data_IF_822756576418
#
_entry.id   IF_822756576418
#
_cell.length_a   1.000
_cell.length_b   1.000
_cell.length_c   1.000
_cell.angle_alpha   90.00
_cell.angle_beta   90.00
_cell.angle_gamma   90.00
#
_symmetry.space_group_name_H-M   'P 1'
#
loop_
_entity.id
_entity.type
_entity.pdbx_description
1 polymer ?
#
# COMPACT_ATOMS: atom_id res chain seq x y z
N UNK A 1 8.04 44.77 53.49
CA UNK A 1 9.61 43.84 53.99
C UNK A 1 10.05 43.56 53.22
N UNK A 2 11.28 42.79 52.51
CA UNK A 2 11.81 42.08 52.17
C UNK A 2 11.66 40.70 51.89
N UNK A 3 11.51 39.96 50.37
CA UNK A 3 13.20 39.85 49.76
C UNK A 3 13.34 38.07 49.86
N UNK A 4 13.80 37.23 48.65
CA UNK A 4 13.91 36.04 48.64
C UNK A 4 12.61 34.68 48.47
N UNK A 5 12.73 33.31 48.40
CA UNK A 5 13.41 33.52 46.66
C UNK A 5 12.73 32.09 46.35
N UNK A 6 13.14 31.47 45.10
CA UNK A 6 14.43 31.87 44.24
C UNK A 6 13.43 31.23 42.49
N UNK A 7 14.51 31.95 41.25
CA UNK A 7 13.96 31.16 40.04
C UNK A 7 14.36 29.88 40.01
N UNK A 8 14.44 29.27 38.81
CA UNK A 8 15.00 27.93 38.54
C UNK A 8 15.01 28.01 36.56
N UNK A 9 16.24 28.66 36.46
CA UNK A 9 16.09 28.30 35.50
C UNK A 9 16.65 27.35 34.54
N UNK A 10 16.22 26.46 33.99
CA UNK A 10 16.83 25.17 33.20
C UNK A 10 17.59 25.77 31.84
N UNK A 11 19.08 25.88 32.32
CA UNK A 11 19.53 25.94 30.64
C UNK A 11 19.65 24.89 30.15
N UNK A 12 19.42 24.22 28.82
CA UNK A 12 19.44 23.46 28.00
C UNK A 12 20.86 24.02 27.07
N UNK A 13 22.49 23.85 27.15
CA UNK A 13 23.32 23.93 26.34
C UNK A 13 23.79 22.69 25.31
N UNK A 14 23.31 22.71 24.02
CA UNK A 14 24.10 22.15 23.10
C UNK A 14 24.28 20.95 23.07
N UNK A 15 23.86 20.09 22.16
CA UNK A 15 24.95 19.09 21.23
C UNK A 15 24.18 19.32 19.31
N UNK A 16 25.13 19.98 18.95
CA UNK A 16 25.11 19.61 17.51
C UNK A 16 25.92 18.14 17.38
N UNK A 17 25.13 17.44 16.24
CA UNK A 17 26.05 16.56 15.77
C UNK A 17 25.77 16.26 14.28
N UNK A 18 26.40 17.15 13.68
CA UNK A 18 26.24 16.74 12.05
C UNK A 18 26.83 15.94 11.68
N UNK A 19 26.48 15.21 11.53
CA UNK A 19 26.91 13.28 10.69
C UNK A 19 26.81 13.60 9.13
N UNK A 20 28.12 14.11 8.69
CA UNK A 20 28.62 14.07 7.38
C UNK A 20 28.80 12.67 6.39
N UNK A 21 27.41 11.98 6.18
CA UNK A 21 27.94 11.20 5.18
C UNK A 21 26.88 10.92 3.99
N UNK A 22 26.79 10.53 2.87
CA UNK A 22 28.22 10.91 1.94
C UNK A 22 27.59 10.37 0.37
N UNK A 23 27.26 11.68 -0.40
CA UNK A 23 26.05 11.79 -1.50
C UNK A 23 27.50 11.48 -2.69
N UNK A 24 27.67 10.59 -3.31
CA UNK A 24 28.41 10.78 -4.61
C UNK A 24 28.34 11.44 -5.47
N UNK A 25 29.15 12.82 -5.86
CA UNK A 25 28.45 14.05 -6.76
C UNK A 25 29.89 13.42 -7.70
N UNK A 26 28.98 13.87 -8.99
CA UNK A 26 30.26 13.51 -9.87
C UNK A 26 31.61 13.66 -10.29
N UNK A 27 32.17 13.35 -11.20
CA UNK A 27 33.50 12.90 -11.23
C UNK A 27 33.82 14.48 -12.16
N UNK A 28 34.03 15.18 -12.40
CA UNK A 28 34.56 16.48 -13.22
C UNK A 28 35.48 16.16 -13.99
N UNK A 29 35.51 16.48 -15.06
CA UNK A 29 37.03 16.49 -16.16
C UNK A 29 38.34 16.83 -15.74
N UNK A 30 39.19 16.44 -15.82
CA UNK A 30 40.24 17.00 -15.86
C UNK A 30 41.28 16.87 -17.07
N UNK A 31 41.47 17.79 -18.06
CA UNK A 31 42.20 18.17 -18.88
C UNK A 31 43.54 17.46 -18.13
N UNK A 32 44.49 16.84 -19.15
CA UNK A 32 46.06 16.72 -19.47
C UNK A 32 46.31 16.04 -21.15
N UNK A 33 46.47 17.22 -21.81
CA UNK A 33 46.89 17.60 -23.31
C UNK A 33 48.92 16.92 -22.84
N UNK A 34 48.97 15.63 -23.44
CA UNK A 34 50.19 15.51 -24.00
C UNK A 34 50.19 14.60 -25.60
N UNK A 35 51.10 14.59 -26.34
CA UNK A 35 51.13 13.98 -27.76
C UNK A 35 51.48 12.68 -28.24
N UNK A 36 51.01 12.44 -29.32
CA UNK A 36 51.04 11.78 -30.44
C UNK A 36 51.96 10.20 -29.83
N UNK A 37 51.11 9.46 -29.99
CA UNK A 37 51.22 8.55 -31.28
C UNK A 37 50.21 7.48 -31.74
N UNK A 38 50.20 8.28 -33.42
CA UNK A 38 48.72 6.98 -34.11
C UNK A 38 48.90 5.81 -33.82
N UNK A 39 47.45 5.43 -33.38
CA UNK A 39 46.85 4.29 -33.73
C UNK A 39 45.72 4.26 -34.51
N UNK A 40 44.82 3.71 -34.80
CA UNK A 40 44.13 3.97 -36.45
C UNK A 40 43.00 3.34 -34.83
N UNK A 41 41.51 3.88 -35.31
CA UNK A 41 40.36 3.77 -34.99
C UNK A 41 39.94 2.48 -35.36
N UNK A 42 40.28 1.02 -35.23
CA UNK A 42 39.23 0.05 -35.64
C UNK A 42 37.66 -0.15 -34.83
N UNK A 43 36.64 0.95 -35.77
CA UNK A 43 35.55 -0.25 -35.12
C UNK A 43 35.69 -0.84 -34.59
N UNK A 44 34.94 -1.15 -33.46
CA UNK A 44 35.01 -1.98 -32.76
C UNK A 44 33.46 -3.18 -32.98
N UNK A 45 33.50 -3.44 -34.56
CA UNK A 45 32.99 -4.80 -34.83
C UNK A 45 33.22 -5.70 -33.47
N UNK A 46 32.19 -6.38 -33.23
CA UNK A 46 32.53 -7.61 -32.62
C UNK A 46 32.92 -8.94 -33.63
N UNK A 47 33.86 -9.54 -33.37
CA UNK A 47 34.66 -10.72 -34.45
C UNK A 47 33.69 -11.74 -34.35
N UNK A 48 33.06 -11.77 -35.99
CA UNK A 48 32.04 -13.08 -36.14
C UNK A 48 32.57 -13.97 -35.65
N UNK A 49 34.07 -14.47 -35.75
CA UNK A 49 34.54 -15.68 -35.69
C UNK A 49 34.29 -16.14 -34.04
N UNK A 50 34.73 -14.85 -33.12
CA UNK A 50 34.97 -15.11 -31.80
C UNK A 50 33.65 -15.49 -31.00
N UNK A 51 32.41 -14.74 -31.77
CA UNK A 51 31.37 -15.07 -31.58
C UNK A 51 30.66 -15.95 -32.07
N UNK A 52 30.99 -16.39 -32.52
CA UNK A 52 30.08 -18.17 -33.29
C UNK A 52 30.80 -19.13 -31.98
N UNK A 53 32.10 -18.98 -31.77
CA UNK A 53 33.07 -19.85 -30.80
C UNK A 53 32.20 -19.61 -29.48
N UNK A 54 31.71 -18.09 -28.82
CA UNK A 54 31.31 -18.22 -27.42
C UNK A 54 30.28 -18.64 -27.41
N UNK A 55 29.27 -18.31 -28.74
CA UNK A 55 28.09 -19.08 -29.03
C UNK A 55 27.94 -20.26 -28.95
N UNK A 56 28.90 -21.29 -29.42
CA UNK A 56 28.57 -22.88 -29.32
C UNK A 56 29.08 -23.03 -28.23
N UNK A 57 30.13 -22.61 -27.35
CA UNK A 57 30.46 -23.04 -26.09
C UNK A 57 29.25 -23.21 -24.90
N UNK A 58 28.35 -21.46 -25.27
CA UNK A 58 27.66 -21.60 -24.43
C UNK A 58 26.33 -22.19 -24.55
N UNK A 59 26.27 -22.48 -25.74
CA UNK A 59 25.40 -24.11 -26.06
C UNK A 59 25.39 -25.32 -25.81
N UNK A 60 26.62 -25.69 -25.84
CA UNK A 60 27.39 -26.89 -25.52
C UNK A 60 27.10 -27.12 -23.73
N UNK A 61 27.70 -26.31 -23.55
CA UNK A 61 27.70 -25.71 -21.59
C UNK A 61 26.78 -25.79 -21.11
N UNK A 62 25.39 -25.13 -21.57
CA UNK A 62 23.75 -25.08 -21.22
C UNK A 62 23.25 -26.09 -20.89
N UNK A 63 23.23 -27.05 -22.62
CA UNK A 63 22.72 -28.47 -22.65
C UNK A 63 23.44 -29.50 -21.82
N UNK A 64 24.42 -29.70 -21.58
CA UNK A 64 25.24 -30.21 -20.17
C UNK A 64 24.95 -30.07 -18.95
N UNK A 65 24.69 -28.54 -18.59
CA UNK A 65 24.49 -28.08 -17.56
C UNK A 65 22.99 -28.78 -17.65
N UNK A 66 22.16 -28.47 -18.27
CA UNK A 66 20.53 -29.39 -17.90
C UNK A 66 20.73 -30.28 -17.93
N UNK A 67 21.10 -31.54 -18.67
CA UNK A 67 21.63 -32.70 -18.11
C UNK A 67 22.23 -33.33 -17.33
N UNK A 68 23.08 -32.69 -16.11
CA UNK A 68 23.59 -32.64 -14.67
C UNK A 68 22.63 -32.45 -13.84
N UNK A 69 21.62 -31.51 -14.23
CA UNK A 69 20.68 -31.49 -13.39
C UNK A 69 20.64 -29.75 -12.81
N UNK A 70 21.57 -29.05 -13.36
CA UNK A 70 21.99 -27.48 -12.96
C UNK A 70 21.12 -26.82 -13.95
N UNK A 71 20.23 -26.76 -13.61
CA UNK A 71 18.96 -26.55 -14.56
C UNK A 71 18.96 -24.75 -14.60
N UNK A 72 19.31 -23.75 -14.23
CA UNK A 72 19.27 -22.68 -13.57
C UNK A 72 20.58 -21.93 -14.15
N UNK A 73 21.76 -22.54 -13.88
CA UNK A 73 22.85 -22.43 -14.79
C UNK A 73 23.06 -22.76 -16.25
N UNK A 74 22.04 -24.23 -16.81
CA UNK A 74 22.21 -24.29 -17.66
C UNK A 74 21.09 -22.67 -18.73
N UNK A 75 20.00 -22.62 -18.34
CA UNK A 75 19.23 -21.67 -18.94
C UNK A 75 19.88 -20.38 -18.93
N UNK A 76 20.67 -19.80 -18.02
CA UNK A 76 21.57 -18.81 -18.29
C UNK A 76 22.70 -18.59 -18.97
N UNK A 77 23.01 -20.02 -19.57
CA UNK A 77 23.52 -20.22 -20.63
C UNK A 77 23.21 -20.48 -22.20
N UNK A 78 22.13 -20.73 -22.24
CA UNK A 78 21.12 -20.76 -23.51
C UNK A 78 20.47 -18.91 -23.35
N UNK A 79 20.31 -18.58 -22.79
CA UNK A 79 20.07 -16.67 -22.80
C UNK A 79 21.00 -16.27 -22.99
N UNK A 80 22.62 -16.46 -22.74
CA UNK A 80 24.10 -16.20 -22.83
C UNK A 80 24.12 -16.32 -24.55
N UNK A 81 23.86 -17.39 -25.19
CA UNK A 81 23.83 -17.13 -26.75
C UNK A 81 22.51 -16.55 -27.43
N UNK A 82 21.69 -15.92 -26.52
CA UNK A 82 20.77 -15.07 -27.69
C UNK A 82 21.32 -13.99 -27.39
N UNK A 83 21.56 -13.42 -26.03
CA UNK A 83 22.52 -12.19 -25.66
C UNK A 83 23.88 -12.00 -26.64
N UNK A 84 24.47 -12.65 -26.92
CA UNK A 84 25.56 -12.48 -27.59
C UNK A 84 25.11 -12.03 -29.39
N UNK A 85 23.90 -13.25 -29.76
CA UNK A 85 23.67 -12.60 -30.77
C UNK A 85 22.73 -11.20 -31.57
N UNK A 86 21.99 -10.61 -29.68
CA UNK A 86 21.75 -9.58 -29.53
C UNK A 86 22.28 -8.31 -30.11
N UNK A 87 23.96 -8.63 -29.68
CA UNK A 87 24.86 -7.59 -30.25
C UNK A 87 25.26 -7.38 -31.74
N UNK A 88 25.37 -8.28 -32.50
CA UNK A 88 26.04 -8.27 -33.57
C UNK A 88 24.92 -8.00 -34.74
N UNK A 89 25.55 -6.66 -35.67
CA UNK A 89 24.93 -5.69 -36.54
C UNK A 89 24.67 -6.43 -37.85
N UNK A 90 25.21 -7.71 -37.56
CA UNK A 90 25.53 -8.50 -38.95
C UNK A 90 25.38 -9.94 -38.16
N UNK A 91 24.16 -11.16 -39.04
CA UNK A 91 23.66 -12.45 -39.06
C UNK A 91 24.41 -13.25 -39.65
N UNK A 92 25.13 -14.46 -39.46
CA UNK A 92 24.98 -15.56 -40.44
C UNK A 92 24.36 -16.80 -40.66
N UNK A 93 24.08 -17.45 -41.28
CA UNK A 93 23.42 -18.87 -40.62
C UNK A 93 23.64 -19.63 -39.87
N UNK A 94 24.46 -19.67 -39.45
CA UNK A 94 25.09 -20.45 -38.27
C UNK A 94 25.05 -19.64 -36.98
N UNK A 95 25.23 -18.47 -36.69
CA UNK A 95 24.50 -17.28 -35.67
C UNK A 95 23.07 -17.85 -35.58
N UNK A 96 22.47 -17.75 -36.72
CA UNK A 96 20.84 -17.96 -36.06
C UNK A 96 20.70 -19.38 -35.82
N UNK A 97 21.01 -20.22 -36.69
CA UNK A 97 21.01 -21.76 -36.18
C UNK A 97 21.24 -22.17 -34.52
N UNK A 98 22.79 -21.56 -33.95
CA UNK A 98 22.87 -21.49 -32.64
C UNK A 98 21.52 -20.91 -31.56
N UNK A 99 21.05 -19.59 -32.49
CA UNK A 99 19.82 -18.78 -31.30
C UNK A 99 19.02 -19.38 -31.71
N UNK A 100 18.58 -20.48 -32.83
CA UNK A 100 17.07 -21.34 -33.22
C UNK A 100 17.03 -22.18 -31.75
N UNK A 101 18.39 -23.00 -31.92
CA UNK A 101 18.29 -24.21 -30.69
C UNK A 101 18.42 -23.66 -29.24
N UNK A 102 18.85 -22.20 -28.98
CA UNK A 102 19.20 -21.71 -27.74
C UNK A 102 17.22 -21.35 -27.30
N UNK A 103 16.85 -21.08 -28.39
CA UNK A 103 15.49 -20.91 -28.20
C UNK A 103 14.52 -22.14 -28.10
N UNK A 104 14.71 -23.33 -29.11
CA UNK A 104 14.17 -24.30 -28.69
C UNK A 104 14.60 -24.55 -27.87
N UNK A 105 15.46 -25.02 -27.01
CA UNK A 105 15.68 -25.79 -25.74
C UNK A 105 14.78 -24.59 -24.47
N UNK A 106 15.16 -23.36 -24.60
CA UNK A 106 14.26 -22.45 -23.61
C UNK A 106 12.76 -22.87 -23.80
N UNK A 107 12.47 -22.98 -24.70
CA UNK A 107 11.09 -23.23 -25.53
C UNK A 107 10.79 -24.83 -24.68
N UNK A 108 11.47 -25.58 -24.58
CA UNK A 108 11.29 -26.85 -24.23
C UNK A 108 10.87 -26.83 -22.41
N UNK A 109 12.26 -26.16 -22.03
CA UNK A 109 12.19 -25.58 -20.52
C UNK A 109 11.18 -25.12 -20.04
N UNK A 110 10.72 -23.94 -20.41
CA UNK A 110 9.46 -22.99 -20.25
C UNK A 110 8.35 -23.74 -20.14
N UNK A 111 7.83 -24.98 -20.79
CA UNK A 111 7.29 -25.78 -21.06
C UNK A 111 7.14 -26.81 -20.18
N UNK A 112 8.05 -27.40 -19.61
CA UNK A 112 8.31 -27.91 -18.24
C UNK A 112 8.18 -26.99 -17.01
N UNK A 113 8.99 -25.97 -16.79
CA UNK A 113 8.66 -24.94 -15.77
C UNK A 113 7.70 -25.23 -15.02
N UNK A 114 7.45 -24.89 -13.87
CA UNK A 114 5.89 -24.78 -13.00
C UNK A 114 6.45 -23.53 -11.89
N UNK A 115 5.82 -22.37 -11.92
CA UNK A 115 6.14 -21.29 -10.95
C UNK A 115 4.55 -21.43 -10.20
N UNK A 116 4.67 -22.16 -8.66
CA UNK A 116 3.80 -22.16 -7.67
C UNK A 116 3.82 -21.37 -6.54
N UNK A 117 3.10 -20.70 -5.93
CA UNK A 117 2.87 -20.30 -4.71
C UNK A 117 3.39 -20.86 -3.34
N UNK A 118 4.34 -20.33 -2.54
CA UNK A 118 4.89 -20.80 -1.32
C UNK A 118 3.54 -21.12 -0.61
N UNK A 119 3.94 -21.78 0.22
CA UNK A 119 2.57 -22.27 1.15
C UNK A 119 2.30 -21.75 1.87
N UNK A 120 3.11 -20.35 2.38
CA UNK A 120 2.34 -19.45 3.33
C UNK A 120 1.54 -18.45 2.40
N UNK A 121 0.97 -18.74 1.11
CA UNK A 121 0.09 -18.10 0.82
C UNK A 121 -1.17 -18.94 0.13
N UNK A 122 -1.05 -20.64 0.57
CA UNK A 122 -2.02 -21.64 0.34
C UNK A 122 -3.42 -21.68 1.49
N UNK A 123 -3.98 -21.60 1.08
CA UNK A 123 -5.40 -22.15 2.24
C UNK A 123 -5.58 -23.14 2.60
N UNK A 124 -6.65 -23.81 3.38
CA UNK A 124 -6.88 -24.96 3.58
C UNK A 124 -7.49 -25.71 2.47
N UNK A 125 -7.84 -25.14 1.43
CA UNK A 125 -8.19 -25.68 0.47
C UNK A 125 -7.63 -25.79 -0.92
N UNK A 126 -5.89 -25.66 -0.43
CA UNK A 126 -4.96 -25.26 -1.22
C UNK A 126 -4.87 -23.94 -2.65
N UNK A 127 -5.71 -23.77 -2.62
CA UNK A 127 -6.22 -22.01 -3.69
C UNK A 127 -5.21 -21.02 -2.81
N UNK A 128 -5.01 -20.13 -3.70
CA UNK A 128 -4.15 -19.31 -3.55
C UNK A 128 -5.07 -18.41 -2.67
N UNK A 129 -4.73 -17.64 -1.34
CA UNK A 129 -5.28 -16.27 -0.71
C UNK A 129 -4.89 -15.03 -1.18
N UNK A 130 -5.34 -13.69 -0.93
CA UNK A 130 -5.68 -12.67 -0.83
C UNK A 130 -4.57 -12.25 0.73
N UNK A 131 -3.63 -11.18 0.66
CA UNK A 131 -3.30 -10.83 2.06
C UNK A 131 -4.13 -9.55 2.05
N UNK A 132 -3.78 -8.46 2.96
CA UNK A 132 -4.44 -7.70 3.18
C UNK A 132 -3.62 -6.58 3.20
N UNK A 133 -3.87 -5.38 2.73
CA UNK A 133 -2.90 -4.21 2.23
C UNK A 133 -2.50 -2.99 3.58
N UNK A 134 -2.98 -3.88 4.82
CA UNK A 134 -2.72 -2.94 5.82
C UNK A 134 -1.49 -3.70 6.97
N UNK A 135 -1.41 -4.94 6.31
CA UNK A 135 -0.14 -5.75 7.33
C UNK A 135 0.92 -5.36 6.01
N UNK A 136 0.91 -5.15 4.99
CA UNK A 136 2.03 -5.19 3.90
C UNK A 136 3.18 -4.72 4.22
N UNK A 137 4.11 -5.22 5.15
CA UNK A 137 5.57 -4.73 5.40
C UNK A 137 5.93 -4.52 7.17
N UNK A 138 4.55 -5.06 7.34
CA UNK A 138 4.34 -5.66 8.84
C UNK A 138 4.85 -6.82 9.14
N UNK A 139 4.97 -6.84 10.50
CA UNK A 139 5.28 -8.60 10.97
C UNK A 139 4.11 -9.41 10.73
N UNK A 140 2.85 -9.43 10.80
CA UNK A 140 1.96 -9.91 10.62
C UNK A 140 1.25 -10.33 9.02
N UNK A 141 2.52 -9.42 7.75
CA UNK A 141 2.11 -9.21 6.34
C UNK A 141 2.34 -10.63 5.67
N UNK A 142 1.89 -11.41 5.17
CA UNK A 142 2.22 -12.01 3.91
C UNK A 142 3.08 -11.09 3.23
N UNK A 143 4.60 -12.10 2.82
CA UNK A 143 6.08 -11.89 1.81
C UNK A 143 5.14 -12.22 0.37
N UNK A 144 5.28 -11.99 -0.58
CA UNK A 144 5.65 -12.69 -2.41
C UNK A 144 6.26 -13.82 -1.84
N UNK A 145 5.94 -15.16 -2.52
CA UNK A 145 6.58 -16.37 -2.22
C UNK A 145 6.97 -17.24 -2.94
N UNK A 146 7.11 -17.61 -4.47
CA UNK A 146 7.31 -18.78 -5.25
C UNK A 146 8.45 -19.76 -4.42
N UNK A 147 7.63 -21.10 -5.29
CA UNK A 147 8.63 -22.41 -5.74
C UNK A 147 8.60 -22.82 -6.96
N UNK A 148 9.56 -22.64 -7.57
CA UNK A 148 9.71 -22.80 -8.83
C UNK A 148 10.13 -24.62 -9.13
N UNK A 149 9.43 -25.08 -10.10
CA UNK A 149 9.48 -26.83 -10.35
C UNK A 149 10.05 -26.66 -11.81
N UNK A 150 10.45 -27.70 -11.92
CA UNK A 150 10.68 -27.95 -13.62
C UNK A 150 9.72 -29.94 -13.66
N UNK A 151 8.99 -30.25 -14.33
CA UNK A 151 7.95 -31.19 -14.64
C UNK A 151 9.05 -32.53 -14.97
N UNK A 152 9.02 -33.45 -14.86
CA UNK A 152 9.64 -34.25 -15.30
C UNK A 152 8.82 -35.49 -15.67
N UNK A 153 7.54 -35.57 -16.01
CA UNK A 153 6.73 -36.40 -16.44
C UNK A 153 6.22 -37.77 -15.50
N UNK A 154 7.47 -37.91 -14.44
CA UNK A 154 7.43 -38.70 -13.58
C UNK A 154 7.40 -38.19 -12.40
N UNK A 155 7.24 -36.97 -11.95
CA UNK A 155 7.68 -36.27 -10.54
C UNK A 155 7.87 -34.64 -11.27
N UNK A 156 8.04 -33.79 -9.87
CA UNK A 156 9.06 -32.30 -9.90
C UNK A 156 10.25 -32.11 -9.43
N UNK A 157 11.23 -31.62 -10.01
CA UNK A 157 12.34 -31.31 -9.53
C UNK A 157 12.10 -30.22 -9.28
N UNK A 158 12.78 -29.36 -8.00
CA UNK A 158 12.86 -27.95 -7.25
C UNK A 158 14.14 -27.27 -8.28
N UNK A 159 14.42 -26.14 -8.63
CA UNK A 159 15.08 -25.28 -9.11
C UNK A 159 15.80 -24.32 -8.68
N UNK A 160 16.70 -24.36 -7.95
CA UNK A 160 17.63 -23.46 -7.41
C UNK A 160 17.89 -22.91 -8.56
N UNK A 161 19.06 -21.55 -7.61
CA UNK A 161 19.25 -20.71 -8.18
C UNK A 161 18.75 -19.59 -9.43
N UNK A 162 17.59 -19.85 -9.72
CA UNK A 162 16.82 -19.10 -10.67
C UNK A 162 15.99 -17.57 -9.95
N UNK A 163 16.67 -16.84 -10.94
CA UNK A 163 16.42 -15.13 -10.79
C UNK A 163 15.05 -15.22 -10.92
N UNK A 164 13.94 -14.74 -9.89
CA UNK A 164 12.79 -14.34 -9.61
C UNK A 164 12.69 -12.96 -9.33
N UNK A 165 12.03 -12.16 -10.65
CA UNK A 165 11.68 -11.02 -10.42
C UNK A 165 10.47 -10.52 -9.89
N UNK A 166 10.45 -9.75 -8.99
CA UNK A 166 9.44 -9.18 -8.36
C UNK A 166 8.79 -7.67 -8.52
N UNK A 167 7.73 -7.37 -8.51
CA UNK A 167 7.32 -5.94 -9.44
C UNK A 167 5.66 -5.83 -8.77
N UNK A 168 5.63 -4.31 -8.77
CA UNK A 168 4.16 -3.82 -8.77
C UNK A 168 3.81 -3.93 -10.01
N UNK A 169 2.70 -4.73 -10.22
CA UNK A 169 1.90 -4.59 -11.50
C UNK A 169 0.76 -3.64 -11.08
N UNK A 170 0.31 -3.46 -9.84
CA UNK A 170 -0.93 -2.40 -9.60
C UNK A 170 -0.41 -2.25 -8.30
N UNK A 171 -0.20 -0.67 -8.01
CA UNK A 171 -0.16 -0.31 -6.60
C UNK A 171 1.40 0.11 -6.80
N UNK A 172 1.65 0.63 -5.81
CA UNK A 172 3.10 0.75 -5.09
C UNK A 172 4.00 0.81 -4.07
N UNK A 173 5.06 0.79 -3.50
CA UNK A 173 5.88 0.51 -2.57
C UNK A 173 7.63 0.43 -2.59
N UNK A 174 7.80 -0.33 -1.36
CA UNK A 174 9.11 -0.40 -1.30
C UNK A 174 9.57 -2.12 -1.23
N UNK A 175 9.95 -3.03 -2.45
CA UNK A 175 10.36 -4.32 -1.95
C UNK A 175 11.26 -4.82 -2.44
N UNK A 176 11.77 -6.40 -2.11
CA UNK A 176 13.45 -6.83 -2.72
C UNK A 176 12.78 -7.11 -4.16
N UNK A 177 13.19 -6.37 -5.53
CA UNK A 177 12.96 -6.58 -6.69
C UNK A 177 13.49 -8.28 -7.11
N UNK A 178 14.73 -8.75 -7.12
CA UNK A 178 15.69 -9.84 -7.87
C UNK A 178 16.24 -10.28 -6.34
N UNK A 179 15.29 -11.57 -6.02
CA UNK A 179 15.59 -12.60 -5.42
C UNK A 179 15.88 -14.27 -6.07
N UNK A 180 17.25 -14.84 -5.62
CA UNK A 180 17.12 -16.08 -6.72
C UNK A 180 16.88 -17.19 -5.60
N UNK A 181 16.28 -18.12 -6.13
CA UNK A 181 15.56 -19.31 -5.54
C UNK A 181 16.55 -20.12 -4.62
N UNK A 182 16.25 -20.46 -3.90
CA UNK A 182 17.38 -21.30 -2.50
C UNK A 182 17.01 -23.18 -3.31
N UNK A 183 17.66 -23.73 -2.39
CA UNK A 183 18.12 -24.77 -2.36
C UNK A 183 16.39 -25.67 -2.63
N UNK A 184 15.60 -24.97 -2.20
CA UNK A 184 14.41 -25.81 -2.06
C UNK A 184 13.40 -24.99 -3.28
N UNK A 185 14.20 -24.63 -4.24
CA UNK A 185 13.07 -23.97 -5.43
C UNK A 185 12.78 -22.75 -5.28
N UNK A 186 12.84 -22.37 -3.76
CA UNK A 186 12.32 -21.36 -2.91
C UNK A 186 12.61 -20.20 -3.35
N UNK A 187 11.70 -18.72 -3.79
CA UNK A 187 12.22 -17.23 -4.22
C UNK A 187 11.27 -16.49 -3.34
N UNK A 188 11.42 -15.63 -1.51
CA UNK A 188 10.88 -14.72 -1.37
C UNK A 188 11.12 -13.55 -1.31
N UNK A 189 10.24 -12.44 -1.69
CA UNK A 189 10.43 -10.83 -1.59
C UNK A 189 10.20 -10.53 -0.59
N UNK A 190 10.72 -9.77 0.16
CA UNK A 190 10.31 -8.27 1.43
C UNK A 190 9.47 -7.59 0.63
N UNK A 191 8.56 -7.05 1.18
CA UNK A 191 7.59 -5.90 1.20
C UNK A 191 8.07 -4.81 2.32
N UNK A 192 9.00 -3.77 2.01
CA UNK A 192 9.08 -3.07 3.09
C UNK A 192 7.97 -1.85 3.61
N UNK A 193 7.53 -1.66 2.64
CA UNK A 193 6.22 -1.08 2.69
C UNK A 193 5.25 -1.02 1.34
N UNK A 194 3.93 -0.70 1.28
CA UNK A 194 2.99 -0.09 0.43
C UNK A 194 2.70 1.42 0.66
N UNK A 195 2.89 2.05 -0.94
CA UNK A 195 2.44 3.56 -0.31
C UNK A 195 1.20 3.60 -0.26
N UNK A 196 0.17 2.97 -0.54
CA UNK A 196 -1.07 3.08 -0.29
C UNK A 196 -2.29 1.60 0.12
N UNK A 197 -2.43 1.65 1.58
CA UNK A 197 -2.82 0.35 1.86
C UNK A 197 -4.21 0.49 1.60
N UNK A 198 -5.43 1.80 1.06
CA UNK A 198 -6.72 1.60 0.96
C UNK A 198 -7.02 1.29 -0.53
N UNK A 199 -5.79 0.80 -1.26
CA UNK A 199 -5.51 0.14 -2.71
C UNK A 199 -5.73 -1.31 -2.75
N UNK A 200 -5.94 -2.08 -4.00
CA UNK A 200 -5.56 -3.09 -4.15
C UNK A 200 -4.06 -2.64 -4.59
N UNK A 201 -3.18 -3.87 -3.67
CA UNK A 201 -1.75 -3.87 -4.66
C UNK A 201 -1.40 -5.22 -5.15
N UNK A 202 -1.09 -5.21 -5.92
CA UNK A 202 -0.53 -6.67 -6.91
C UNK A 202 0.99 -7.01 -7.60
N UNK A 203 1.46 -7.61 -6.66
CA UNK A 203 2.74 -8.16 -6.98
C UNK A 203 3.12 -9.03 -7.73
N UNK A 204 3.63 -8.67 -8.76
CA UNK A 204 4.05 -10.14 -9.70
C UNK A 204 6.08 -10.58 -9.32
N UNK A 205 5.29 -12.34 -9.61
CA UNK A 205 6.88 -12.79 -9.54
C UNK A 205 6.99 -13.03 -10.64
N UNK A 206 8.06 -12.99 -11.23
CA UNK A 206 8.33 -13.41 -13.34
C UNK A 206 9.46 -14.03 -13.08
N UNK A 207 9.91 -14.94 -13.72
CA UNK A 207 11.55 -15.82 -14.15
C UNK A 207 11.88 -15.23 -15.23
N UNK A 208 13.05 -13.95 -14.89
CA UNK A 208 13.68 -13.38 -15.85
C UNK A 208 15.32 -13.43 -15.83
N UNK A 209 16.20 -13.91 -16.17
CA UNK A 209 17.12 -14.17 -16.91
C UNK A 209 17.62 -13.01 -17.84
N UNK A 210 18.68 -12.36 -16.75
CA UNK A 210 19.30 -10.90 -17.20
C UNK A 210 20.51 -11.01 -17.32
N UNK A 211 21.19 -11.22 -18.63
CA UNK A 211 22.81 -11.56 -19.09
C UNK A 211 23.28 -10.25 -19.79
N UNK A 212 24.07 -9.97 -20.05
CA UNK A 212 25.29 -8.48 -20.19
C UNK A 212 24.02 -7.58 -21.69
N UNK A 213 23.06 -7.13 -20.50
CA UNK A 213 22.49 -6.50 -20.86
C UNK A 213 20.88 -6.93 -21.52
N UNK A 214 20.84 -8.23 -22.19
CA UNK A 214 19.72 -8.53 -22.81
C UNK A 214 18.94 -9.31 -21.55
N UNK A 215 17.67 -9.37 -21.63
CA UNK A 215 16.65 -10.11 -20.34
C UNK A 215 15.69 -11.27 -21.36
N UNK A 216 15.65 -11.91 -20.71
CA UNK A 216 14.53 -13.54 -21.31
C UNK A 216 13.33 -13.59 -20.30
N UNK A 217 12.69 -13.70 -21.08
CA UNK A 217 11.36 -13.88 -19.88
C UNK A 217 10.31 -14.65 -20.65
N UNK A 218 10.33 -15.90 -19.73
CA UNK A 218 8.92 -16.82 -20.26
C UNK A 218 7.84 -16.64 -19.92
N UNK A 219 6.88 -16.56 -21.33
CA UNK A 219 5.81 -16.00 -21.01
C UNK A 219 5.09 -17.39 -20.28
N UNK A 220 3.88 -16.71 -19.31
CA UNK A 220 2.94 -17.70 -19.00
C UNK A 220 4.20 -18.49 -17.28
N UNK A 221 5.43 -17.71 -17.05
CA UNK A 221 6.07 -18.03 -15.64
C UNK A 221 5.88 -16.88 -14.83
N UNK A 222 4.50 -16.36 -14.28
CA UNK A 222 4.56 -15.45 -13.66
C UNK A 222 3.14 -15.95 -12.71
N UNK A 223 3.34 -15.50 -11.52
CA UNK A 223 2.47 -15.57 -10.42
C UNK A 223 2.05 -14.20 -9.66
N UNK A 224 0.93 -13.78 -9.52
CA UNK A 224 0.18 -12.73 -8.91
C UNK A 224 -0.12 -13.09 -7.48
N UNK A 225 0.31 -11.72 -6.38
CA UNK A 225 -0.10 -11.60 -5.05
C UNK A 225 -0.67 -10.42 -4.88
N UNK A 226 -1.72 -10.99 -4.52
CA UNK A 226 -2.95 -9.71 -4.43
C UNK A 226 -3.27 -9.37 -2.87
N UNK A 227 -2.67 -7.56 -2.62
CA UNK A 227 -3.21 -7.36 -1.37
C UNK A 227 -4.43 -6.64 -1.49
N UNK A 228 -5.33 -6.89 -0.90
CA UNK A 228 -6.41 -6.44 -0.88
C UNK A 228 -6.88 -5.60 0.75
N UNK A 229 -7.55 -3.95 0.00
CA UNK A 229 -7.90 -2.80 1.22
C UNK A 229 -8.92 -3.27 2.13
N UNK A 230 -9.32 -2.44 3.21
CA UNK A 230 -9.66 -3.30 4.09
C UNK A 230 -11.24 -3.17 3.05
N UNK A 231 -12.16 -4.48 3.95
CA UNK A 231 -13.78 -4.12 3.23
C UNK A 231 -14.32 -2.99 3.86
N UNK A 232 -15.44 -2.42 3.30
CA UNK A 232 -16.30 -1.31 3.37
C UNK A 232 -17.31 -1.33 4.18
N UNK A 233 -16.86 -2.10 5.69
CA UNK A 233 -17.94 -2.95 6.53
C UNK A 233 -17.49 -1.48 7.63
N UNK A 234 -18.80 -0.55 8.06
CA UNK A 234 -18.56 0.38 8.95
C UNK A 234 -19.67 0.32 9.92
N UNK A 235 -19.50 0.91 11.09
CA UNK A 235 -20.20 1.08 12.17
C UNK A 235 -20.44 2.45 12.25
N UNK A 236 -21.82 3.21 12.24
CA UNK A 236 -22.49 4.53 12.51
C UNK A 236 -22.13 4.79 14.39
N UNK A 237 -21.38 5.51 14.81
CA UNK A 237 -21.42 6.14 15.71
C UNK A 237 -22.08 7.62 15.70
N UNK A 238 -23.03 7.76 17.06
CA UNK A 238 -23.85 9.19 17.10
C UNK A 238 -23.91 9.58 18.73
N UNK A 239 -23.43 10.69 18.76
CA UNK A 239 -23.56 11.81 20.16
C UNK A 239 -24.31 12.85 19.65
N UNK A 240 -25.40 13.26 20.27
CA UNK A 240 -25.76 14.76 20.25
C UNK A 240 -25.68 15.12 21.59
N UNK A 241 -25.26 16.26 21.93
CA UNK A 241 -24.86 17.00 23.53
C UNK A 241 -25.00 17.98 23.43
N UNK A 242 -25.70 18.74 24.66
CA UNK A 242 -25.56 20.28 24.97
C UNK A 242 -25.14 20.45 26.51
N UNK A 243 -24.05 20.75 26.56
CA UNK A 243 -23.29 20.70 27.70
C UNK A 243 -23.39 19.15 28.28
N UNK A 244 -23.54 18.68 29.31
CA UNK A 244 -23.60 17.42 30.02
C UNK A 244 -24.90 16.74 29.64
N UNK A 245 -25.80 17.48 29.07
CA UNK A 245 -27.05 16.64 28.52
C UNK A 245 -26.85 15.78 27.07
N UNK A 246 -26.85 14.38 27.26
CA UNK A 246 -26.63 13.33 26.09
C UNK A 246 -27.95 13.17 25.60
N UNK A 247 -28.62 13.29 24.43
CA UNK A 247 -29.63 12.78 23.57
C UNK A 247 -29.56 11.38 23.61
N UNK A 248 -31.02 10.75 24.12
CA UNK A 248 -31.09 9.08 24.43
C UNK A 248 -31.67 9.26 22.47
N UNK A 249 -32.25 9.65 21.62
CA UNK A 249 -32.31 9.66 20.55
C UNK A 249 -31.65 10.80 19.66
N UNK A 250 -30.82 10.41 18.81
CA UNK A 250 -29.96 11.22 18.42
C UNK A 250 -30.76 11.59 16.88
N UNK A 251 -30.93 12.83 16.60
CA UNK A 251 -31.76 13.39 15.23
C UNK A 251 -30.75 13.25 14.45
N UNK A 252 -29.45 13.31 14.33
CA UNK A 252 -28.45 13.20 13.03
C UNK A 252 -28.33 12.15 12.57
N UNK A 253 -28.94 11.25 13.19
CA UNK A 253 -28.15 9.39 12.71
C UNK A 253 -29.21 9.33 11.32
N UNK A 254 -30.29 9.42 11.17
CA UNK A 254 -31.08 9.44 10.03
C UNK A 254 -29.83 9.93 8.75
N UNK A 255 -30.28 10.89 9.02
CA UNK A 255 -29.55 12.07 8.25
C UNK A 255 -28.21 11.97 7.50
N UNK A 256 -27.76 11.33 8.40
CA UNK A 256 -25.98 11.44 8.16
C UNK A 256 -26.14 9.46 7.44
N UNK A 257 -26.81 8.97 7.58
CA UNK A 257 -26.74 7.41 7.16
C UNK A 257 -27.40 7.30 6.04
N UNK A 258 -28.59 8.06 5.54
CA UNK A 258 -28.83 8.25 4.34
C UNK A 258 -27.86 8.55 3.28
N UNK A 259 -26.94 9.83 3.16
CA UNK A 259 -26.67 10.22 2.75
C UNK A 259 -24.96 9.02 2.51
N UNK A 260 -24.66 8.61 3.46
CA UNK A 260 -23.19 7.60 2.93
C UNK A 260 -23.38 6.65 2.36
N UNK A 261 -25.39 6.22 2.26
CA UNK A 261 -25.53 5.11 1.73
C UNK A 261 -24.65 4.76 -0.08
N UNK A 262 -24.88 6.20 -0.42
CA UNK A 262 -23.39 6.63 -1.84
C UNK A 262 -22.54 5.82 -1.88
N UNK A 263 -22.02 5.86 -0.45
CA UNK A 263 -20.14 5.53 -0.25
C UNK A 263 -20.52 4.13 -0.36
N UNK A 264 -21.51 3.19 -0.28
CA UNK A 264 -21.62 1.64 -0.43
C UNK A 264 -20.80 1.10 0.72
N UNK A 265 -21.09 1.52 2.19
CA UNK A 265 -20.36 0.81 2.95
C UNK A 265 -22.00 -0.04 3.47
N UNK A 266 -21.16 -1.57 3.88
CA UNK A 266 -21.80 -2.73 4.60
C UNK A 266 -22.28 -1.62 6.12
N UNK A 267 -23.39 -1.35 6.32
CA UNK A 267 -23.62 -0.57 7.47
C UNK A 267 -24.04 -1.37 8.68
N UNK A 268 -22.76 -2.09 9.72
CA UNK A 268 -23.83 -2.38 11.05
C UNK A 268 -23.97 -1.58 12.00
N UNK A 269 -25.58 -1.68 12.63
CA UNK A 269 -25.90 -0.96 13.75
C UNK A 269 -25.34 -1.21 14.67
N UNK A 270 -25.03 0.33 15.39
CA UNK A 270 -24.26 0.24 16.86
C UNK A 270 -25.62 0.84 17.74
N UNK A 271 -25.95 0.58 18.72
CA UNK A 271 -26.77 1.69 19.71
C UNK A 271 -25.57 2.03 20.42
N UNK A 272 -25.57 3.02 20.04
CA UNK A 272 -24.61 4.27 20.80
C UNK A 272 -24.53 4.89 22.06
N UNK A 273 -25.34 4.41 22.82
CA UNK A 273 -25.38 4.71 23.98
C UNK A 273 -24.38 3.60 25.23
N UNK A 274 -23.21 3.04 24.78
CA UNK A 274 -22.37 2.12 24.84
C UNK A 274 -20.60 2.93 25.39
N UNK A 275 -20.47 4.06 24.52
CA UNK A 275 -19.28 4.90 24.77
C UNK A 275 -18.87 6.09 25.98
N UNK A 276 -20.07 6.45 26.40
CA UNK A 276 -19.66 7.65 27.20
C UNK A 276 -18.86 8.39 27.23
N UNK A 277 -17.49 8.70 27.96
CA UNK A 277 -16.54 9.44 28.12
C UNK A 277 -15.41 8.86 27.20
N UNK A 278 -15.45 7.64 26.85
CA UNK A 278 -15.04 7.35 25.83
C UNK A 278 -15.25 7.81 24.35
N UNK A 279 -16.19 8.05 23.65
CA UNK A 279 -16.73 8.13 22.46
C UNK A 279 -15.82 9.22 22.33
N UNK A 280 -15.48 10.45 22.94
CA UNK A 280 -14.85 11.42 22.16
C UNK A 280 -13.39 10.98 22.40
N UNK A 281 -12.96 9.53 22.62
CA UNK A 281 -11.44 9.63 22.60
C UNK A 281 -11.74 7.98 21.49
N UNK A 282 -12.81 7.34 20.60
CA UNK A 282 -12.72 6.87 19.55
C UNK A 282 -12.94 7.73 18.68
N UNK A 283 -13.97 9.10 18.77
CA UNK A 283 -13.78 10.20 17.76
C UNK A 283 -12.19 11.01 17.44
N UNK A 284 -11.76 10.88 18.65
CA UNK A 284 -10.15 11.50 18.18
C UNK A 284 -9.37 10.29 17.83
N UNK A 285 -9.85 9.05 17.14
CA UNK A 285 -9.06 8.07 16.37
C UNK A 285 -7.99 7.87 17.53
N UNK A 286 -8.40 7.45 18.85
CA UNK A 286 -7.60 6.59 20.23
C UNK A 286 -7.66 5.40 19.78
N UNK A 287 -6.76 4.72 18.78
CA UNK A 287 -6.78 3.20 18.89
C UNK A 287 -6.88 2.04 20.23
N UNK A 288 -6.52 2.60 21.12
CA UNK A 288 -7.16 1.84 22.53
C UNK A 288 -8.26 2.46 23.04
N UNK A 289 -9.19 3.17 22.62
CA UNK A 289 -10.43 3.35 22.86
C UNK A 289 -11.27 2.32 22.19
N UNK A 290 -10.75 2.39 20.53
CA UNK A 290 -11.61 1.68 19.24
C UNK A 290 -11.42 -0.07 19.16
N UNK A 291 -10.25 0.08 19.84
CA UNK A 291 -10.05 -1.54 20.89
C UNK A 291 -10.68 -2.33 21.42
N UNK A 292 -11.30 -1.12 22.38
CA UNK A 292 -11.69 -1.23 23.82
C UNK A 292 -13.63 -1.68 23.33
N UNK A 293 -14.01 -1.50 21.97
CA UNK A 293 -15.24 -1.52 21.12
C UNK A 293 -15.71 -2.93 21.11
N UNK A 294 -14.26 -3.85 20.83
CA UNK A 294 -13.99 -5.17 20.50
C UNK A 294 -14.78 -5.18 18.57
N UNK A 295 -14.88 -4.42 18.00
CA UNK A 295 -15.68 -4.34 16.32
C UNK A 295 -14.14 -4.40 15.70
N UNK A 296 -12.94 -4.83 15.42
CA UNK A 296 -12.16 -5.01 14.55
C UNK A 296 -12.08 -6.08 13.81
N UNK A 297 -13.16 -7.13 13.99
CA UNK A 297 -13.22 -8.71 13.08
C UNK A 297 -14.36 -8.17 12.55
N UNK A 298 -15.61 -7.35 12.77
CA UNK A 298 -16.84 -7.26 11.91
C UNK A 298 -16.59 -5.91 11.07
N UNK A 299 -16.05 -4.65 11.45
CA UNK A 299 -16.02 -3.22 10.62
C UNK A 299 -14.53 -3.04 10.39
N UNK A 300 -14.18 -2.63 9.11
CA UNK A 300 -13.36 -2.08 9.06
C UNK A 300 -13.11 -0.69 9.34
N UNK A 301 -14.18 0.17 9.58
CA UNK A 301 -14.64 1.74 9.54
C UNK A 301 -15.36 2.41 10.58
N UNK A 302 -15.11 3.33 11.33
CA UNK A 302 -16.19 3.82 12.35
C UNK A 302 -16.57 5.07 11.77
N UNK A 303 -17.77 5.18 11.64
CA UNK A 303 -18.53 5.90 11.02
C UNK A 303 -18.94 7.77 12.02
N UNK A 304 -18.66 8.27 12.50
CA UNK A 304 -18.74 9.18 13.86
C UNK A 304 -19.16 10.71 13.69
N UNK A 305 -20.09 10.92 14.39
CA UNK A 305 -21.00 11.31 14.51
C UNK A 305 -21.00 12.70 15.56
N UNK A 306 -20.54 13.60 15.88
CA UNK A 306 -20.83 14.69 17.08
C UNK A 306 -21.52 16.12 16.74
N UNK A 307 -22.37 15.68 17.26
CA UNK A 307 -23.46 16.96 17.01
C UNK A 307 -23.35 18.21 18.61
N UNK A 308 -22.89 18.71 18.70
CA UNK A 308 -22.66 19.85 19.83
C UNK A 308 -23.26 20.77 19.76
N UNK A 309 -24.33 21.00 21.08
CA UNK A 309 -25.33 22.31 21.16
C UNK A 309 -24.74 23.13 22.61
N UNK A 310 -24.73 24.42 22.23
CA UNK A 310 -24.34 25.42 23.00
C UNK A 310 -24.41 26.86 22.62
N UNK A 311 -24.10 27.32 23.57
CA UNK A 311 -24.64 29.42 23.65
C UNK A 311 -26.21 29.06 23.65
N UNK A 312 -26.88 28.36 24.50
CA UNK A 312 -28.06 28.52 24.97
C UNK A 312 -28.53 29.83 25.81
N UNK A 313 -29.04 30.74 25.02
CA UNK A 313 -30.01 31.75 25.62
C UNK A 313 -31.25 32.66 25.68
N UNK A 314 -31.83 32.65 26.63
CA UNK A 314 -33.20 33.39 26.24
C UNK A 314 -32.99 34.92 25.97
N UNK A 315 -33.46 35.55 25.00
CA UNK A 315 -33.82 36.73 24.22
C UNK A 315 -34.32 37.69 25.60
N UNK A 316 -33.46 38.70 25.56
CA UNK A 316 -34.27 39.94 26.48
C UNK A 316 -33.80 40.61 25.42
N UNK A 317 -35.00 41.44 25.57
CA UNK A 317 -35.24 42.77 24.49
C UNK A 317 -35.89 43.91 25.36
N UNK A 318 -34.99 45.49 25.53
CA UNK A 318 -35.67 46.24 26.44
C UNK A 318 -35.93 46.61 27.90
N UNK A 319 -35.11 45.26 28.37
CA UNK A 319 -35.28 44.64 29.72
C UNK A 319 -35.95 43.77 29.88
N UNK A 320 -36.93 43.32 28.74
CA UNK A 320 -38.22 42.05 29.03
C UNK A 320 -37.75 40.90 28.64
N UNK A 321 -37.98 39.85 29.20
CA UNK A 321 -37.09 38.56 28.65
C UNK A 321 -38.64 37.89 28.21
N UNK A 322 -38.19 37.47 26.83
CA UNK A 322 -39.22 36.45 26.17
C UNK A 322 -39.16 35.11 26.05
N UNK A 323 -40.22 34.47 26.14
CA UNK A 323 -39.81 32.73 26.11
C UNK A 323 -39.54 32.81 23.93
N UNK A 324 -38.18 32.87 24.45
CA UNK A 324 -37.48 33.41 23.13
C UNK A 324 -36.38 32.53 23.44
N UNK A 325 -35.56 30.99 23.16
CA UNK A 325 -34.65 30.61 23.40
C UNK A 325 -33.95 30.65 21.84
N UNK A 326 -32.18 30.90 22.48
CA UNK A 326 -31.60 30.54 21.10
C UNK A 326 -30.45 29.62 21.15
N UNK A 327 -29.89 28.45 20.34
CA UNK A 327 -28.66 28.00 20.76
C UNK A 327 -27.77 28.01 19.21
N UNK A 328 -26.31 27.97 19.55
CA UNK A 328 -26.16 27.64 18.47
C UNK A 328 -25.66 25.81 18.05
N UNK A 329 -25.25 25.30 17.44
CA UNK A 329 -25.34 23.59 16.86
C UNK A 329 -23.51 23.71 16.19
N UNK A 330 -22.70 22.73 16.57
CA UNK A 330 -22.11 22.57 15.64
C UNK A 330 -21.74 21.03 15.60
N UNK A 331 -21.99 20.48 13.89
CA UNK A 331 -22.06 18.91 13.87
C UNK A 331 -20.66 18.35 13.11
N UNK A 332 -19.78 17.50 13.43
CA UNK A 332 -18.84 16.83 12.73
C UNK A 332 -19.30 15.28 12.37
N UNK A 333 -18.44 15.14 11.41
CA UNK A 333 -19.09 13.61 10.41
C UNK A 333 -17.37 13.38 10.79
N UNK A 334 -16.61 12.47 11.06
CA UNK A 334 -15.48 11.29 10.69
C UNK A 334 -15.57 9.83 10.38
N UNK A 335 -14.54 9.51 9.30
CA UNK A 335 -14.83 8.48 9.10
C UNK A 335 -13.29 7.50 9.62
N UNK A 336 -12.97 6.62 10.41
CA UNK A 336 -11.80 6.46 11.22
C UNK A 336 -12.10 5.06 10.76
N UNK A 337 -10.55 4.72 10.46
CA UNK A 337 -9.94 3.43 10.31
C UNK A 337 -9.74 3.13 11.42
N UNK A 338 -10.28 1.53 11.85
CA UNK A 338 -10.55 1.01 13.02
C UNK A 338 -9.51 0.18 13.48
N UNK A 339 -8.19 0.04 12.12
CA UNK A 339 -7.23 -0.66 12.51
C UNK A 339 -5.89 -0.21 13.44
N UNK A 340 -5.81 1.14 12.80
CA UNK A 340 -4.83 2.04 13.39
C UNK A 340 -5.23 3.70 13.98
N UNK A 341 -6.92 4.00 13.73
CA UNK A 341 -7.35 5.17 14.42
C UNK A 341 -7.43 6.17 13.38
N UNK A 342 -6.69 5.87 11.86
CA UNK A 342 -6.21 6.82 11.20
C UNK A 342 -7.92 7.55 10.67
N UNK A 343 -8.03 9.32 11.05
CA UNK A 343 -9.23 9.59 10.30
C UNK A 343 -9.16 9.74 9.09
N UNK A 344 -9.69 8.96 8.56
CA UNK A 344 -9.87 9.12 6.56
C UNK A 344 -10.75 10.60 6.15
N UNK A 345 -11.70 10.67 6.57
CA UNK A 345 -12.28 12.14 6.61
C UNK A 345 -12.46 12.82 8.21
N UNK A 346 -12.94 14.30 8.18
CA UNK A 346 -13.40 14.69 8.84
C UNK A 346 -14.52 16.33 8.46
N UNK A 347 -15.35 15.79 7.90
CA UNK A 347 -16.20 17.18 8.17
C UNK A 347 -16.81 17.79 9.15
N UNK A 348 -17.07 19.27 9.50
CA UNK A 348 -17.98 20.08 10.17
C UNK A 348 -18.61 21.41 9.75
N UNK A 349 -19.97 20.89 10.12
CA UNK A 349 -20.59 22.49 9.70
C UNK A 349 -21.12 23.03 11.37
N UNK A 350 -20.82 24.58 11.21
CA UNK A 350 -19.94 25.39 12.57
C UNK A 350 -21.73 26.37 12.46
N UNK A 351 -21.99 26.69 14.05
CA UNK A 351 -22.77 27.78 14.34
C UNK A 351 -23.96 27.77 13.76
N UNK A 352 -24.43 26.88 13.72
CA UNK A 352 -26.00 26.11 12.95
C UNK A 352 -27.15 27.04 14.52
N UNK A 353 -27.58 27.89 13.72
CA UNK A 353 -29.03 28.47 14.79
C UNK A 353 -29.93 28.03 15.26
N UNK A 354 -30.41 27.30 15.94
CA UNK A 354 -31.60 26.85 16.50
C UNK A 354 -32.64 28.12 17.16
N UNK A 355 -34.06 27.80 17.38
CA UNK A 355 -34.93 28.67 18.55
C UNK A 355 -36.01 27.53 18.81
N UNK A 356 -36.55 28.34 20.03
CA UNK A 356 -37.34 27.79 20.44
C UNK A 356 -38.29 28.10 21.65
N UNK A 357 -38.97 27.73 21.95
CA UNK A 357 -40.17 28.45 23.62
C UNK A 357 -39.51 28.13 24.77
N UNK A 358 -38.54 26.98 24.93
CA UNK A 358 -37.66 26.70 26.26
C UNK A 358 -36.01 26.35 25.04
N UNK A 359 -35.31 26.24 26.50
CA UNK A 359 -34.05 25.49 26.35
C UNK A 359 -33.73 24.12 25.33
N UNK A 360 -34.86 22.95 25.91
CA UNK A 360 -34.97 21.73 25.13
C UNK A 360 -35.34 22.27 23.70
N UNK A 361 -36.16 22.91 23.14
CA UNK A 361 -36.52 23.04 21.91
C UNK A 361 -35.61 23.83 21.23
N UNK A 362 -35.05 24.87 21.47
CA UNK A 362 -34.31 25.27 20.77
C UNK A 362 -32.98 24.85 20.40
N UNK A 363 -32.30 23.46 21.76
CA UNK A 363 -31.07 22.49 21.13
C UNK A 363 -31.93 21.84 20.30
N UNK A 364 -32.97 21.34 20.37
CA UNK A 364 -33.52 20.13 19.51
C UNK A 364 -33.77 20.71 18.33
N UNK A 365 -34.02 22.10 18.03
CA UNK A 365 -34.16 22.95 16.77
C UNK A 365 -32.49 23.07 16.15
N UNK A 366 -31.87 23.52 16.63
CA UNK A 366 -30.40 23.39 16.74
C UNK A 366 -29.95 21.67 15.91
N UNK A 367 -30.23 21.13 16.66
CA UNK A 367 -29.87 19.17 15.93
C UNK A 367 -30.19 19.16 14.98
N UNK A 368 -31.32 19.38 14.59
CA UNK A 368 -31.98 19.18 13.10
C UNK A 368 -31.65 19.92 12.51
N UNK A 369 -31.22 21.22 11.87
CA UNK A 369 -31.00 21.95 11.23
C UNK A 369 -29.43 21.47 10.95
N UNK A 370 -28.81 21.57 12.07
CA UNK A 370 -27.22 21.04 12.10
C UNK A 370 -27.18 19.36 11.13
N UNK A 371 -27.78 18.78 11.15
CA UNK A 371 -28.22 17.50 10.63
C UNK A 371 -29.25 17.85 9.44
N UNK A 372 -29.44 18.55 8.97
CA UNK A 372 -29.67 18.71 7.53
C UNK A 372 -28.47 19.61 6.91
N UNK A 373 -27.99 20.51 7.56
CA UNK A 373 -27.05 21.02 7.21
C UNK A 373 -25.57 20.16 7.19
N UNK A 374 -25.48 19.47 8.03
CA UNK A 374 -24.88 18.36 7.62
C UNK A 374 -25.13 17.28 7.15
N UNK A 375 -25.72 17.14 6.47
CA UNK A 375 -26.18 15.81 5.01
C UNK A 375 -26.14 16.60 3.82
N UNK A 376 -26.64 17.33 4.00
CA UNK A 376 -25.91 18.63 2.69
C UNK A 376 -24.55 18.57 2.51
N UNK A 377 -23.75 18.74 3.39
CA UNK A 377 -22.25 18.88 3.62
C UNK A 377 -21.39 16.91 3.00
N UNK A 378 -22.54 16.22 3.58
CA UNK A 378 -21.65 14.79 3.24
C UNK A 378 -22.08 14.84 1.91
N UNK A 379 -23.37 14.80 1.28
CA UNK A 379 -24.09 14.83 -0.26
C UNK A 379 -22.65 15.37 -0.90
N UNK A 380 -22.01 17.13 -0.85
CA UNK A 380 -21.16 17.55 -1.51
C UNK A 380 -20.06 16.79 -1.50
N UNK A 381 -19.56 16.54 -0.42
CA UNK A 381 -18.10 15.94 0.00
C UNK A 381 -18.35 14.12 -0.43
N UNK A 382 -19.57 13.77 -0.69
CA UNK A 382 -19.12 12.43 -1.73
C UNK A 382 -18.26 11.22 -2.16
N UNK A 383 -17.06 12.70 -3.46
CA UNK A 383 -16.52 12.19 -3.85
C UNK A 383 -14.91 11.89 -3.30
N UNK A 384 -15.09 13.05 -1.85
CA UNK A 384 -14.08 13.52 -1.42
C UNK A 384 -13.81 11.89 -0.63
N UNK A 385 -14.94 11.82 0.44
CA UNK A 385 -14.96 10.74 1.12
C UNK A 385 -14.65 9.37 0.45
N UNK A 386 -15.44 9.26 -1.19
CA UNK A 386 -15.06 7.84 -1.70
C UNK A 386 -13.41 8.18 -2.54
N UNK A 387 -12.81 9.11 -2.07
CA UNK A 387 -11.63 9.23 -2.94
C UNK A 387 -10.50 8.57 -1.20
N UNK A 388 -10.69 9.19 -0.23
CA UNK A 388 -10.15 8.81 0.94
C UNK A 388 -9.88 7.38 1.12
N UNK A 389 -11.43 6.49 0.77
CA UNK A 389 -11.52 5.14 1.32
C UNK A 389 -10.84 4.51 0.03
N UNK A 390 -11.05 5.04 -0.95
CA UNK A 390 -10.07 4.30 -2.58
C UNK A 390 -8.69 4.90 -1.99
N UNK A 391 -8.05 5.37 -1.06
CA UNK A 391 -6.78 6.04 -0.78
C UNK A 391 -5.86 6.53 -2.29
N UNK A 392 -7.25 7.84 -2.61
CA UNK A 392 -6.38 8.67 -3.40
C UNK A 392 -6.21 9.94 -2.79
N UNK A 393 -4.83 10.93 -2.97
CA UNK A 393 -4.32 11.05 -4.54
C UNK A 393 -3.52 9.59 -5.43
#
# INVERSE_FOLDING_TARGET
MKRFCQNITILILLTWVLACAGAPQPVQEHDVTEQSKGGSETSSGVDLGDALRRMGEFLENGVEKIDQGAISEGISQLVAVLAEKSKLSSTSPEIEEFAFRAETELAKLGAALEIEAGMEWLGDDKNQVSASSLDGGTDKGLNPSVMLTLNLGGGKALVSGAPIFFEFIKGTGLLTSFVNTNDYGQATCTIARLENNNQENIVRASLIYRIKGYSYTFKGLEKDFVYLPPARKATILVMEKAGNQVAEDPVILDAVFNELKEVAFDFSHYNGLLLGDNFMKVFGGEVRAIKKMGLEKEVSYLVMVLNDGYYVKQIEMGGKKYNIFKSQTTATTRIIRVSDGTILYSGTVQGVGGQGGDMQKAVLDGFRRAADSMAAKIEKDIKEIMKALNGGD
#
